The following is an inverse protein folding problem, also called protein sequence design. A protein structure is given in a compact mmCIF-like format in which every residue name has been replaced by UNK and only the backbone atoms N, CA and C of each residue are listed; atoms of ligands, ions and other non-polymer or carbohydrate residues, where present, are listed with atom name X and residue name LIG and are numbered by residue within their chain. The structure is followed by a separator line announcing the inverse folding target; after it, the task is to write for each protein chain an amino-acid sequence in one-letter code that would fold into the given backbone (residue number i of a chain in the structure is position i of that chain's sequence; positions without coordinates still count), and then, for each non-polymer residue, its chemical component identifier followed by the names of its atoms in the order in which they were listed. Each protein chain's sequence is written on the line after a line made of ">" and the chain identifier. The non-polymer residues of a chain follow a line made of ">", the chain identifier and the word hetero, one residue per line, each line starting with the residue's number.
data_IF_334985863341
#
_entry.id   IF_334985863341
#
_cell.length_a   1.000
_cell.length_b   1.000
_cell.length_c   1.000
_cell.angle_alpha   90.00
_cell.angle_beta   90.00
_cell.angle_gamma   90.00
#
_symmetry.space_group_name_H-M   'P 1'
#
loop_
_entity.id
_entity.type
_entity.pdbx_description
1 polymer ?
#
# COMPACT_ATOMS: atom_id res chain seq x y z
N UNK A 1 -0.99 -0.72 -11.70
CA UNK A 1 -1.70 -1.74 -11.73
C UNK A 1 -3.08 -1.17 -11.00
N UNK A 2 -2.91 -0.67 -9.73
CA UNK A 2 -4.64 -0.27 -9.70
C UNK A 2 -5.10 0.65 -9.82
N UNK A 3 -4.40 1.61 -10.80
CA UNK A 3 -5.21 2.86 -11.21
C UNK A 3 -5.34 4.03 -10.01
N UNK A 4 -6.47 4.39 -10.08
CA UNK A 4 -6.87 5.32 -9.26
C UNK A 4 -7.70 4.93 -8.03
N UNK A 5 -7.58 3.53 -7.51
CA UNK A 5 -7.70 2.74 -6.63
C UNK A 5 -6.76 2.54 -5.49
N UNK A 6 -7.53 2.89 -4.08
CA UNK A 6 -6.14 2.48 -3.08
C UNK A 6 -5.92 1.91 -2.54
N UNK A 7 -4.57 1.96 -2.07
CA UNK A 7 -3.53 0.57 -1.83
C UNK A 7 -2.86 0.92 -0.50
N UNK A 8 -3.46 -0.40 0.27
CA UNK A 8 -2.79 -0.23 1.46
C UNK A 8 -1.68 -1.51 2.10
N UNK A 9 -0.42 -0.91 2.72
CA UNK A 9 0.60 -2.06 2.77
C UNK A 9 -0.06 -2.67 3.58
N UNK A 10 0.48 -4.28 3.54
CA UNK A 10 -0.30 -4.77 4.84
C UNK A 10 1.16 -5.99 4.93
N UNK A 11 2.17 -5.89 4.58
CA UNK A 11 3.23 -7.01 4.94
C UNK A 11 4.09 -7.13 5.79
N UNK A 12 3.86 -5.75 7.11
CA UNK A 12 4.64 -5.90 7.90
C UNK A 12 5.04 -7.43 8.78
N UNK A 13 4.07 -8.71 9.12
CA UNK A 13 4.23 -10.11 9.33
C UNK A 13 5.10 -10.56 8.53
N UNK A 14 5.67 -10.32 7.19
CA UNK A 14 6.67 -11.01 6.54
C UNK A 14 7.59 -10.98 6.37
N UNK A 15 8.56 -9.82 7.13
CA UNK A 15 9.57 -8.95 6.93
C UNK A 15 10.21 -8.92 8.56
N UNK A 16 11.36 -8.71 8.94
CA UNK A 16 11.77 -8.25 10.06
C UNK A 16 11.31 -6.62 10.67
N UNK A 17 11.27 -6.42 11.97
CA UNK A 17 10.19 -5.08 12.34
C UNK A 17 10.72 -3.92 11.63
N UNK A 18 12.18 -3.80 11.77
CA UNK A 18 12.79 -2.50 10.71
C UNK A 18 12.47 -2.59 9.57
N UNK A 19 12.48 -3.36 8.84
CA UNK A 19 12.49 -3.95 7.63
C UNK A 19 11.06 -3.50 6.57
N UNK A 20 10.19 -3.87 8.08
CA UNK A 20 8.59 -3.67 7.94
C UNK A 20 8.42 -2.52 7.77
N UNK A 21 8.95 -1.57 8.51
CA UNK A 21 8.81 0.09 9.29
C UNK A 21 9.14 0.80 7.65
N UNK A 22 10.52 0.45 7.30
CA UNK A 22 11.03 1.06 6.13
C UNK A 22 10.30 0.59 4.70
N UNK A 23 10.04 -0.78 4.59
CA UNK A 23 8.80 -1.19 3.33
C UNK A 23 7.75 -0.25 3.37
N UNK A 24 6.76 0.17 4.51
CA UNK A 24 5.95 0.48 4.72
C UNK A 24 5.63 2.12 4.04
N UNK A 25 6.89 2.80 4.79
CA UNK A 25 7.07 4.23 4.41
C UNK A 25 7.75 4.15 2.69
N UNK A 26 8.11 3.28 1.96
CA UNK A 26 8.83 3.41 0.95
C UNK A 26 7.49 3.51 -0.24
N UNK A 27 6.39 1.97 0.40
CA UNK A 27 4.99 1.92 -0.33
C UNK A 27 4.34 3.57 -0.12
N UNK A 28 4.36 4.12 0.86
CA UNK A 28 3.48 5.25 1.13
C UNK A 28 4.33 6.17 0.21
N UNK A 29 5.57 6.85 -0.06
CA UNK A 29 5.99 7.33 -1.33
C UNK A 29 5.74 6.92 -2.42
N UNK A 30 6.17 5.77 -2.54
CA UNK A 30 5.60 5.29 -3.92
C UNK A 30 3.72 5.12 -4.55
N UNK A 31 2.85 5.51 -3.71
CA UNK A 31 1.87 6.34 -3.86
C UNK A 31 0.58 5.35 -3.20
N UNK A 32 0.90 4.49 -1.81
CA UNK A 32 0.14 3.90 -1.19
C UNK A 32 -0.29 4.75 -0.50
N UNK A 33 -1.76 4.65 -0.11
CA UNK A 33 -2.48 5.73 0.92
C UNK A 33 -2.57 5.54 2.47
N UNK A 34 -2.26 3.64 3.05
CA UNK A 34 -2.23 3.79 4.06
C UNK A 34 -0.87 2.84 4.60
N UNK A 35 -0.59 2.29 5.65
CA UNK A 35 -0.47 0.94 5.85
C UNK A 35 -0.84 0.59 7.19
N UNK A 36 -0.85 -1.00 6.96
CA UNK A 36 -1.21 -1.31 8.50
C UNK A 36 -0.29 -1.67 9.49
N UNK A 37 0.90 -0.69 9.82
CA UNK A 37 1.80 -1.10 10.74
C UNK A 37 2.02 0.48 10.98
N UNK A 38 1.48 -0.04 12.36
CA UNK A 38 1.41 1.05 13.36
C UNK A 38 2.75 1.98 14.03
N UNK A 39 3.66 1.15 14.13
CA UNK A 39 5.23 2.16 14.49
C UNK A 39 5.23 2.72 12.93
N UNK A 40 5.42 2.42 11.53
CA UNK A 40 5.39 3.45 10.84
C UNK A 40 4.57 4.53 10.77
N UNK A 41 3.07 4.25 11.27
CA UNK A 41 1.95 5.37 11.36
C UNK A 41 2.84 6.49 12.50
N UNK A 42 3.13 5.95 13.80
CA UNK A 42 3.90 7.14 14.60
C UNK A 42 4.95 7.51 14.09
N UNK A 43 6.27 6.56 13.61
CA UNK A 43 7.07 7.38 13.33
C UNK A 43 7.05 8.07 12.13
N UNK A 44 6.73 8.62 11.18
CA UNK A 44 6.29 8.49 9.91
C UNK A 44 5.00 9.65 9.56
N UNK A 45 3.94 9.51 10.55
CA UNK A 45 2.81 10.34 10.16
C UNK A 45 1.71 9.86 9.06
N UNK A 46 2.25 8.26 8.77
CA UNK A 46 1.41 7.75 7.84
C UNK A 46 0.27 7.10 8.25
N UNK A 47 -1.19 7.90 7.39
CA UNK A 47 -2.35 7.13 7.89
C UNK A 47 -2.63 5.54 7.96
N UNK A 48 -2.69 5.21 8.94
CA UNK A 48 -2.72 3.42 9.46
C UNK A 48 -4.54 2.94 9.40
N UNK A 49 -4.29 2.21 8.87
CA UNK A 49 -5.23 1.25 8.27
C UNK A 49 -5.47 0.20 8.24
N UNK A 50 -5.89 -1.11 9.04
CA UNK A 50 -6.42 -2.31 9.18
C UNK A 50 -7.80 -2.95 9.27
N UNK A 51 -7.76 -4.26 8.99
CA UNK A 51 -8.66 -5.14 9.31
C UNK A 51 -8.85 -5.82 10.62
N UNK A 52 -9.97 -6.54 11.12
CA UNK A 52 -9.65 -7.83 11.54
C UNK A 52 -9.07 -9.15 10.91
N UNK A 53 -8.19 -9.64 11.54
CA UNK A 53 -8.23 -11.24 10.99
C UNK A 53 -8.50 -12.13 11.53
N UNK A 54 -8.66 -13.76 11.03
CA UNK A 54 -9.78 -14.64 10.78
C UNK A 54 -9.45 -14.67 12.28
N UNK A 55 -8.78 -15.26 13.09
CA UNK A 55 -8.34 -15.35 14.18
C UNK A 55 -9.57 -14.80 15.28
N UNK A 56 -10.06 -13.13 15.04
CA UNK A 56 -10.83 -12.32 15.93
C UNK A 56 -11.93 -12.73 15.56
N UNK A 57 -12.64 -12.99 14.30
CA UNK A 57 -13.79 -13.50 14.38
C UNK A 57 -13.90 -15.12 14.74
N UNK A 58 -12.86 -15.84 15.22
CA UNK A 58 -12.72 -17.55 15.61
C UNK A 58 -12.73 -17.04 17.48
N UNK A 59 -12.51 -16.23 17.59
CA UNK A 59 -12.43 -15.77 18.83
C UNK A 59 -14.01 -15.34 19.43
N UNK A 60 -14.45 -15.19 18.84
CA UNK A 60 -16.32 -15.44 19.32
C UNK A 60 -16.97 -16.51 19.18
N UNK A 61 -18.46 -16.90 19.95
CA UNK A 61 -18.84 -17.87 19.54
C UNK A 61 -19.80 -17.55 18.46
N UNK A 62 -19.75 -16.71 18.04
CA UNK A 62 -20.31 -16.24 15.95
C UNK A 62 -19.88 -15.28 15.42
N UNK A 63 -20.20 -15.33 13.89
CA UNK A 63 -19.45 -14.58 13.17
C UNK A 63 -20.15 -13.02 13.38
N UNK A 64 -21.47 -13.06 13.64
CA UNK A 64 -22.53 -11.90 14.13
C UNK A 64 -21.75 -11.44 15.62
N UNK A 65 -21.46 -11.91 16.40
CA UNK A 65 -20.71 -11.34 17.52
C UNK A 65 -19.43 -10.98 16.88
N UNK A 66 -18.54 -11.07 16.59
CA UNK A 66 -17.46 -10.41 15.96
C UNK A 66 -17.40 -9.32 15.48
N UNK A 67 -18.50 -9.04 13.98
CA UNK A 67 -19.24 -8.10 13.61
C UNK A 67 -19.62 -7.33 14.23
N UNK A 68 -20.28 -7.52 15.19
CA UNK A 68 -21.15 -6.64 16.48
C UNK A 68 -19.92 -5.87 17.49
N UNK A 69 -19.27 -6.55 17.69
CA UNK A 69 -17.80 -6.27 18.66
C UNK A 69 -17.11 -5.65 17.68
N UNK A 70 -16.52 -5.96 16.84
CA UNK A 70 -16.13 -4.36 15.73
C UNK A 70 -16.50 -3.32 15.51
N UNK A 71 -18.12 -3.76 15.19
CA UNK A 71 -18.83 -1.96 14.50
C UNK A 71 -19.13 -1.33 15.95
N UNK A 72 -19.03 -2.30 17.13
CA UNK A 72 -19.29 -1.15 18.48
C UNK A 72 -17.78 -0.68 19.15
N UNK A 73 -16.70 -0.83 18.22
CA UNK A 73 -15.44 -0.62 19.02
C UNK A 73 -14.91 0.66 17.79
N UNK A 74 -15.05 0.27 16.60
CA UNK A 74 -14.65 0.86 15.31
C UNK A 74 -15.77 1.83 14.32
N UNK A 75 -16.85 1.76 14.79
CA UNK A 75 -18.02 2.23 14.17
C UNK A 75 -18.22 1.18 12.80
N UNK A 76 -19.52 2.07 11.93
CA UNK A 76 -20.12 1.46 11.40
C UNK A 76 -19.33 1.66 9.28
N UNK A 77 -18.56 2.72 10.02
CA UNK A 77 -17.56 2.65 8.64
C UNK A 77 -16.30 1.93 8.63
N UNK A 78 -16.16 1.02 9.54
CA UNK A 78 -15.33 -0.63 9.52
C UNK A 78 -15.18 -1.03 8.19
N UNK A 79 -14.47 -1.82 8.15
CA UNK A 79 -13.99 -3.16 7.39
C UNK A 79 -14.10 -4.29 7.67
N UNK A 80 -15.26 -5.17 7.75
CA UNK A 80 -15.32 -6.47 7.82
C UNK A 80 -15.06 -7.60 7.14
N UNK A 81 -14.28 -8.63 7.34
CA UNK A 81 -13.79 -9.86 7.13
C UNK A 81 -15.02 -11.11 7.30
N UNK A 82 -15.07 -11.71 5.41
CA UNK A 82 -16.49 -11.91 5.78
C UNK A 82 -16.45 -13.38 4.66
N UNK A 83 -14.77 -13.63 4.98
CA UNK A 83 -15.11 -15.00 4.33
C UNK A 83 -13.89 -15.86 5.15
N UNK A 84 -14.36 -15.76 6.41
CA UNK A 84 -13.40 -16.66 7.65
C UNK A 84 -14.67 -17.79 7.15
N UNK A 85 -16.05 -17.98 7.23
CA UNK A 85 -16.77 -19.43 7.10
C UNK A 85 -17.52 -19.12 5.39
N UNK A 86 -18.33 -18.74 5.20
CA UNK A 86 -19.30 -18.85 4.21
C UNK A 86 -19.68 -17.59 3.72
N UNK A 87 -18.94 -17.38 2.51
CA UNK A 87 -18.98 -16.22 1.77
C UNK A 87 -20.50 -15.15 1.96
N UNK A 88 -21.18 -15.90 1.40
CA UNK A 88 -22.23 -15.37 0.97
C UNK A 88 -22.96 -15.33 2.21
N UNK A 89 -23.00 -16.03 3.48
CA UNK A 89 -23.84 -15.82 4.69
C UNK A 89 -22.96 -14.76 5.58
N UNK A 90 -21.84 -14.74 4.99
CA UNK A 90 -21.08 -13.48 5.92
C UNK A 90 -21.22 -12.23 5.20
N UNK A 91 -21.29 -11.90 4.08
CA UNK A 91 -22.12 -10.69 3.37
C UNK A 91 -23.30 -10.35 3.93
N UNK A 92 -24.78 -11.52 4.08
CA UNK A 92 -25.47 -11.23 4.85
C UNK A 92 -25.40 -10.95 6.25
N UNK A 93 -24.90 -11.37 6.94
CA UNK A 93 -24.59 -11.78 8.38
C UNK A 93 -23.82 -9.84 8.32
N UNK A 94 -22.85 -9.36 7.64
CA UNK A 94 -22.16 -8.25 7.45
C UNK A 94 -22.99 -7.10 7.46
N UNK A 95 -24.33 -7.28 6.40
CA UNK A 95 -25.25 -6.46 6.07
C UNK A 95 -26.08 -6.57 7.47
N UNK A 96 -26.85 -7.17 7.77
CA UNK A 96 -27.68 -6.83 9.05
C UNK A 96 -27.21 -6.44 10.38
N UNK A 97 -26.23 -6.63 11.12
CA UNK A 97 -25.10 -6.22 11.87
C UNK A 97 -24.66 -5.21 12.04
N UNK A 98 -23.82 -4.64 10.30
CA UNK A 98 -23.41 -3.48 9.99
C UNK A 98 -24.72 -2.17 9.51
N UNK A 99 -26.00 -2.67 9.06
CA UNK A 99 -26.35 -2.19 8.00
C UNK A 99 -26.10 -1.96 6.57
N UNK A 100 -27.10 -0.95 5.90
CA UNK A 100 -26.81 -0.84 4.40
C UNK A 100 -25.53 -0.25 4.35
N UNK A 101 -25.20 1.05 5.25
CA UNK A 101 -24.22 2.19 5.61
C UNK A 101 -22.82 1.40 5.71
N UNK A 102 -22.90 -0.12 5.99
CA UNK A 102 -21.32 -0.57 6.24
C UNK A 102 -20.31 0.04 5.30
N UNK A 103 -19.22 0.27 5.96
CA UNK A 103 -18.21 0.84 5.60
C UNK A 103 -17.07 0.20 4.12
N UNK A 104 -17.07 -0.74 4.24
CA UNK A 104 -16.13 -2.00 3.65
C UNK A 104 -16.96 -3.65 4.05
N UNK A 105 -16.43 -4.61 2.94
CA UNK A 105 -16.34 -5.97 3.30
C UNK A 105 -14.84 -6.25 2.69
N UNK A 106 -14.39 -7.65 3.94
CA UNK A 106 -13.04 -7.99 2.91
C UNK A 106 -12.95 -9.07 2.77
N UNK A 107 -11.93 -9.23 1.19
CA UNK A 107 -11.92 -10.70 0.66
C UNK A 107 -10.80 -11.09 0.83
N UNK A 108 -10.17 -12.21 1.45
CA UNK A 108 -8.98 -12.80 1.49
C UNK A 108 -8.65 -14.28 0.92
N UNK A 109 -9.80 -14.52 -0.20
CA UNK A 109 -9.83 -16.24 -0.26
C UNK A 109 -10.15 -16.27 -1.67
N UNK A 110 -10.37 -17.37 -2.61
CA UNK A 110 -11.18 -17.64 -3.64
C UNK A 110 -10.37 -16.79 -4.83
N UNK A 111 -11.22 -17.77 -5.77
CA UNK A 111 -11.23 -16.91 -7.18
C UNK A 111 -11.53 -15.41 -7.46
N UNK A 112 -10.49 -14.55 -7.35
CA UNK A 112 -11.13 -13.15 -7.05
C UNK A 112 -11.67 -12.70 -8.40
N UNK A 113 -11.71 -12.61 -9.35
CA UNK A 113 -12.50 -11.85 -10.33
C UNK A 113 -13.71 -12.70 -10.23
N UNK A 114 -14.04 -13.47 -9.80
CA UNK A 114 -15.40 -14.63 -9.53
C UNK A 114 -15.84 -14.05 -8.38
N UNK A 115 -15.47 -14.36 -7.57
CA UNK A 115 -15.46 -13.95 -5.97
C UNK A 115 -16.12 -12.43 -5.80
N UNK A 116 -15.72 -11.27 -6.04
CA UNK A 116 -15.50 -10.01 -6.32
C UNK A 116 -16.93 -9.82 -7.14
N UNK A 117 -17.25 -9.55 -7.90
CA UNK A 117 -18.44 -9.94 -8.66
C UNK A 117 -19.99 -10.43 -8.25
N UNK A 118 -19.48 -11.52 -7.78
CA UNK A 118 -20.78 -11.94 -7.00
C UNK A 118 -20.85 -11.40 -5.48
N UNK A 119 -20.01 -11.12 -4.31
CA UNK A 119 -20.08 -10.17 -3.37
C UNK A 119 -20.69 -8.84 -3.57
N UNK A 120 -20.35 -7.94 -4.96
CA UNK A 120 -20.65 -6.85 -5.22
C UNK A 120 -22.25 -7.16 -5.64
N UNK A 121 -22.84 -7.58 -6.23
CA UNK A 121 -24.23 -8.15 -6.73
C UNK A 121 -24.96 -8.69 -5.68
N UNK A 122 -24.03 -9.54 -4.57
CA UNK A 122 -25.27 -9.56 -3.24
C UNK A 122 -25.16 -8.73 -2.03
N UNK A 123 -24.05 -7.59 -2.20
CA UNK A 123 -24.52 -6.32 -1.68
C UNK A 123 -25.31 -5.51 -2.28
N UNK A 124 -25.72 -5.51 -3.56
CA UNK A 124 -26.77 -4.32 -3.83
C UNK A 124 -28.30 -5.07 -3.93
N UNK A 125 -28.12 -6.28 -4.19
CA UNK A 125 -29.63 -6.89 -3.73
C UNK A 125 -30.23 -6.60 -2.27
N UNK A 126 -28.96 -6.63 -1.58
CA UNK A 126 -29.64 -6.19 -0.08
C UNK A 126 -29.60 -4.79 -0.01
N UNK A 127 -29.27 -3.90 -0.44
CA UNK A 127 -29.55 -2.21 -1.05
C UNK A 127 -28.07 -1.96 -0.28
N UNK A 128 -27.01 -2.55 -0.08
CA UNK A 128 -25.96 -2.51 0.23
C UNK A 128 -24.66 -1.32 -1.17
N UNK A 129 -25.29 -0.95 -1.52
CA UNK A 129 -24.73 -0.61 -2.73
C UNK A 129 -23.56 0.26 -2.64
N UNK A 130 -23.22 1.49 -1.27
CA UNK A 130 -22.11 2.39 -0.98
C UNK A 130 -20.95 1.30 -0.42
N UNK A 131 -21.44 -0.04 0.28
CA UNK A 131 -20.58 -0.79 0.88
C UNK A 131 -19.25 -1.13 -0.05
N UNK A 132 -18.22 -0.93 0.46
CA UNK A 132 -16.62 -0.88 -0.44
C UNK A 132 -16.55 -2.39 -0.05
N UNK A 133 -15.64 -2.53 -1.32
CA UNK A 133 -14.76 -3.87 -1.56
C UNK A 133 -13.51 -3.68 -1.17
N UNK A 134 -13.14 -4.47 -0.55
CA UNK A 134 -11.40 -4.66 0.26
C UNK A 134 -11.31 -6.05 -0.79
N UNK A 135 -10.31 -5.90 -1.41
CA UNK A 135 -9.31 -7.57 -1.56
C UNK A 135 -7.82 -7.23 -1.07
N UNK A 136 -7.43 -8.49 -0.62
CA UNK A 136 -6.33 -8.43 0.24
C UNK A 136 -6.30 -10.60 -0.95
N UNK A 137 -5.01 -11.31 0.01
CA UNK A 137 -5.14 -12.87 -0.73
C UNK A 137 -3.75 -12.73 -1.27
N UNK A 138 -2.65 -12.37 -1.13
CA UNK A 138 -1.16 -12.30 -1.71
C UNK A 138 -0.74 -11.64 -2.89
N UNK A 139 -1.49 -10.37 -3.16
CA UNK A 139 -1.70 -9.45 -4.35
C UNK A 139 -0.30 -8.87 -4.29
N UNK A 140 0.21 -8.69 -5.78
CA UNK A 140 0.85 -8.52 -6.86
C UNK A 140 0.81 -7.47 -7.33
N UNK A 141 1.30 -6.79 -8.46
CA UNK A 141 0.85 -5.62 -9.65
C UNK A 141 0.53 -6.62 -10.59
N UNK A 142 0.45 -7.81 -10.96
CA UNK A 142 -0.10 -8.71 -12.25
C UNK A 142 -1.61 -9.11 -11.80
N UNK A 143 -1.13 -9.73 -10.26
CA UNK A 143 -3.12 -9.79 -10.15
C UNK A 143 -3.45 -8.90 -9.84
N UNK A 144 -3.20 -7.59 -9.17
CA UNK A 144 -4.36 -6.47 -9.54
C UNK A 144 -4.76 -5.62 -10.67
N UNK A 145 -3.60 -6.04 -12.12
CA UNK A 145 -3.95 -5.74 -13.33
C UNK A 145 -4.67 -6.67 -13.65
N UNK A 146 -5.12 -8.07 -13.37
CA UNK A 146 -6.01 -9.02 -13.79
C UNK A 146 -7.05 -8.92 -13.03
N UNK A 147 -7.48 -8.07 -12.03
CA UNK A 147 -8.87 -7.56 -11.27
C UNK A 147 -9.17 -5.73 -11.78
N UNK A 148 -8.44 -5.17 -12.71
CA UNK A 148 -8.80 -4.05 -13.60
C UNK A 148 -10.25 -4.02 -13.72
N UNK A 149 -10.97 -4.70 -13.98
CA UNK A 149 -12.39 -4.89 -14.75
C UNK A 149 -13.57 -5.23 -13.28
N UNK A 150 -12.83 -5.49 -12.42
CA UNK A 150 -13.75 -6.31 -11.21
C UNK A 150 -13.89 -4.93 -10.04
N UNK A 151 -14.96 -5.02 -9.79
CA UNK A 151 -15.63 -3.99 -8.93
C UNK A 151 -14.74 -3.73 -7.46
N UNK A 152 -13.36 -3.62 -7.33
CA UNK A 152 -13.11 -3.48 -6.11
C UNK A 152 -12.53 -2.28 -5.80
N UNK A 153 -12.71 -1.93 -4.37
CA UNK A 153 -12.16 -0.26 -4.28
C UNK A 153 -11.30 -0.48 -3.77
N UNK A 154 -10.27 -1.17 -3.37
CA UNK A 154 -9.27 -1.04 -2.14
C UNK A 154 -8.66 -2.06 -2.12
N UNK A 155 -7.02 -2.47 -2.64
CA UNK A 155 -6.58 -3.65 -2.25
C UNK A 155 -5.43 -3.44 -1.17
N UNK A 156 -5.13 -4.14 -0.46
CA UNK A 156 -4.31 -4.40 0.50
C UNK A 156 -3.12 -5.55 0.42
N UNK A 157 -1.70 -4.71 0.36
CA UNK A 157 -0.74 -5.36 -0.45
C UNK A 157 0.20 -5.80 0.44
N UNK A 158 1.00 -7.01 0.65
CA UNK A 158 1.68 -7.56 1.74
C UNK A 158 3.14 -8.41 1.18
N UNK A 159 3.24 -9.24 1.25
CA UNK A 159 4.28 -10.12 1.09
C UNK A 159 4.99 -9.45 -0.71
N UNK A 160 4.22 -9.50 -1.35
CA UNK A 160 5.47 -8.77 -2.98
C UNK A 160 5.65 -7.43 -2.55
N UNK A 161 5.36 -6.84 -1.44
CA UNK A 161 5.84 -5.26 -1.17
C UNK A 161 6.78 -5.39 -0.57
N UNK A 162 6.74 -5.98 1.03
CA UNK A 162 7.81 -6.14 1.99
C UNK A 162 8.88 -6.50 1.56
N UNK A 163 9.11 -8.19 0.24
CA UNK A 163 9.79 -8.79 -0.08
C UNK A 163 10.59 -8.15 -1.37
N UNK A 164 10.24 -7.05 -1.92
CA UNK A 164 10.39 -6.45 -3.38
C UNK A 164 10.20 -7.58 -3.75
N UNK A 165 9.32 -8.08 -4.37
CA UNK A 165 9.12 -9.20 -5.20
C UNK A 165 9.53 -9.06 -6.51
N UNK A 166 10.58 -9.39 -7.51
CA UNK A 166 11.28 -9.33 -8.64
C UNK A 166 12.17 -8.63 -8.45
N UNK A 167 12.47 -7.38 -7.70
CA UNK A 167 13.67 -6.67 -7.31
C UNK A 167 13.70 -6.82 -5.96
N UNK A 168 14.24 -7.69 -5.19
CA UNK A 168 14.94 -8.09 -3.81
C UNK A 168 16.05 -6.95 -3.68
N UNK A 169 16.31 -6.61 -4.92
CA UNK A 169 17.47 -5.63 -4.00
C UNK A 169 18.07 -4.47 -5.08
N UNK A 170 18.02 -3.49 -4.50
CA UNK A 170 18.07 -1.83 -5.28
C UNK A 170 19.73 -2.08 -5.78
N UNK A 171 19.81 -1.42 -7.24
CA UNK A 171 21.03 -1.57 -7.59
C UNK A 171 22.23 -0.21 -6.92
N UNK A 172 21.48 0.43 -6.19
CA UNK A 172 22.05 1.76 -5.49
C UNK A 172 23.33 1.58 -4.72
N UNK A 173 24.36 2.52 -5.28
CA UNK A 173 26.16 2.64 -4.86
C UNK A 173 26.03 4.41 -4.24
N UNK A 174 26.82 4.30 -3.56
CA UNK A 174 27.78 5.51 -2.72
C UNK A 174 28.54 6.06 -3.67
N UNK A 175 28.43 7.28 -4.03
CA UNK A 175 29.56 8.03 -5.19
C UNK A 175 30.11 9.00 -3.83
N UNK A 176 31.48 9.07 -3.69
CA UNK A 176 31.63 10.43 -3.17
C UNK A 176 32.41 11.89 -4.28
N UNK A 177 31.19 12.54 -4.03
CA UNK A 177 31.72 13.65 -5.35
C UNK A 177 32.44 14.78 -4.74
N UNK A 178 32.28 15.01 -3.37
CA UNK A 178 33.31 15.99 -3.28
C UNK A 178 33.64 15.85 -1.57
N UNK A 179 35.09 16.05 -1.38
CA UNK A 179 35.82 16.07 0.06
C UNK A 179 35.87 17.52 0.35
N UNK A 180 36.02 18.11 2.15
CA UNK A 180 36.79 19.29 2.36
C UNK A 180 38.54 18.54 2.15
N UNK A 181 38.77 20.61 1.82
CA UNK A 181 40.12 20.48 1.82
C UNK A 181 40.46 21.10 3.34
N UNK A 182 41.84 21.31 3.60
CA UNK A 182 42.30 21.93 4.68
C UNK A 182 41.97 23.24 5.49
N UNK A 183 41.48 24.25 4.21
CA UNK A 183 40.63 25.15 4.41
C UNK A 183 39.25 25.41 4.72
N UNK A 184 38.96 23.77 4.66
CA UNK A 184 36.91 23.38 4.54
C UNK A 184 36.05 23.97 3.31
N UNK A 185 37.16 24.21 2.15
CA UNK A 185 36.34 24.49 0.96
C UNK A 185 36.39 23.17 0.15
N UNK A 186 35.18 22.99 -0.54
CA UNK A 186 34.78 21.54 -1.19
C UNK A 186 35.49 21.44 -2.55
N UNK A 187 36.10 20.18 -2.41
CA UNK A 187 36.76 19.93 -3.83
C UNK A 187 36.12 18.83 -4.57
N UNK A 188 35.36 18.81 -6.19
CA UNK A 188 35.14 18.11 -6.45
C UNK A 188 35.55 16.72 -6.91
N UNK A 189 35.08 15.47 -6.58
CA UNK A 189 35.97 14.52 -7.10
C UNK A 189 34.64 13.20 -7.33
N UNK A 190 35.40 12.87 -8.80
CA UNK A 190 35.27 11.79 -9.60
C UNK A 190 35.90 10.78 -9.89
N UNK A 191 35.51 9.76 -9.71
CA UNK A 191 35.75 8.10 -10.30
C UNK A 191 35.99 8.48 -12.01
N UNK A 192 36.45 7.70 -12.49
CA UNK A 192 36.46 8.16 -14.26
C UNK A 192 37.15 6.54 -14.44
N UNK A 193 36.82 5.44 -13.97
CA UNK A 193 36.68 4.36 -15.05
C UNK A 193 35.25 4.20 -15.92
N UNK A 194 36.34 3.27 -17.07
CA UNK A 194 35.09 3.40 -18.23
C UNK A 194 33.54 2.97 -17.89
N UNK A 195 33.54 1.97 -16.95
CA UNK A 195 32.59 1.67 -16.72
C UNK A 195 31.26 2.34 -15.39
N UNK A 196 31.90 2.69 -14.70
CA UNK A 196 31.30 3.32 -13.66
C UNK A 196 31.93 4.55 -13.72
N UNK A 197 31.83 5.79 -14.57
CA UNK A 197 32.41 7.05 -14.28
C UNK A 197 31.01 8.00 -13.41
N UNK A 198 31.19 8.66 -12.68
CA UNK A 198 30.30 10.03 -12.20
C UNK A 198 30.59 11.42 -12.20
N UNK A 199 29.65 11.99 -12.39
CA UNK A 199 29.48 13.56 -12.52
C UNK A 199 30.22 14.05 -10.53
N UNK A 200 31.56 15.01 -11.04
CA UNK A 200 31.89 15.29 -9.68
C UNK A 200 31.09 16.78 -9.15
N UNK A 201 30.89 16.91 -7.75
CA UNK A 201 30.38 17.73 -7.16
C UNK A 201 28.74 17.21 -6.64
N UNK A 202 28.61 18.26 -5.47
CA UNK A 202 27.38 18.03 -5.54
C UNK A 202 25.97 18.28 -6.57
N UNK A 203 24.55 17.48 -6.23
CA UNK A 203 23.78 17.08 -7.21
C UNK A 203 22.54 17.38 -6.18
N UNK A 204 21.52 18.04 -6.85
CA UNK A 204 20.17 18.25 -6.24
C UNK A 204 19.15 17.21 -7.91
N UNK A 205 18.32 16.37 -7.23
CA UNK A 205 17.15 15.57 -7.91
C UNK A 205 16.22 16.21 -7.72
N UNK A 206 15.30 16.46 -9.00
CA UNK A 206 13.89 16.87 -9.16
C UNK A 206 13.12 15.80 -9.96
N UNK A 207 11.69 15.82 -9.46
CA UNK A 207 11.06 15.21 -10.43
C UNK A 207 10.40 16.10 -11.19
N UNK A 208 10.09 16.43 -12.54
CA UNK A 208 9.52 17.12 -13.44
C UNK A 208 7.95 16.12 -13.25
N UNK A 209 7.03 17.13 -13.56
CA UNK A 209 5.82 17.05 -13.39
C UNK A 209 4.97 17.85 -14.63
N UNK A 210 3.87 16.87 -15.24
CA UNK A 210 3.81 17.62 -16.27
C UNK A 210 1.85 16.90 -16.02
N UNK A 211 0.86 18.08 -16.37
CA UNK A 211 -0.01 18.21 -15.36
C UNK A 211 -0.38 17.51 -14.12
N UNK A 212 0.67 17.64 -13.46
CA UNK A 212 0.26 17.05 -11.92
C UNK A 212 1.27 15.22 -11.96
N UNK A 213 1.54 14.81 -13.04
CA UNK A 213 1.53 13.62 -13.07
C UNK A 213 3.48 13.47 -13.33
N UNK A 214 4.00 12.68 -12.75
CA UNK A 214 5.92 12.36 -13.01
C UNK A 214 5.75 12.15 -14.38
N UNK A 215 6.53 12.74 -15.19
CA UNK A 215 6.81 12.75 -16.54
C UNK A 215 8.48 12.59 -16.81
N UNK A 216 9.41 12.59 -15.79
CA UNK A 216 10.61 12.18 -15.55
C UNK A 216 11.29 13.13 -14.46
N UNK A 217 12.68 12.78 -14.46
CA UNK A 217 13.80 13.28 -13.39
C UNK A 217 14.59 14.37 -14.32
N UNK A 218 14.88 15.58 -13.51
CA UNK A 218 16.19 16.07 -13.73
C UNK A 218 17.24 16.18 -12.29
N UNK A 219 18.48 16.21 -13.13
CA UNK A 219 19.67 16.26 -12.02
C UNK A 219 20.16 17.12 -12.64
N UNK A 220 20.47 18.35 -11.47
CA UNK A 220 21.11 19.85 -11.50
C UNK A 220 22.69 19.24 -10.83
N UNK A 221 23.28 19.94 -11.38
CA UNK A 221 25.19 19.92 -10.22
C UNK A 221 25.10 21.14 -10.05
N UNK A 222 25.57 20.80 -8.85
CA UNK A 222 25.93 22.12 -7.87
C UNK A 222 24.35 22.67 -7.42
N UNK A 223 24.41 24.17 -7.04
CA UNK A 223 23.12 24.74 -6.37
C UNK A 223 22.57 25.29 -7.34
N UNK A 224 21.62 24.75 -7.97
CA UNK A 224 21.22 25.08 -8.95
C UNK A 224 19.49 24.96 -8.79
N UNK A 225 18.69 25.99 -9.08
CA UNK A 225 16.94 25.78 -9.16
C UNK A 225 16.50 24.45 -9.83
N UNK A 226 15.36 23.84 -9.88
CA UNK A 226 14.51 23.18 -10.77
C UNK A 226 14.74 23.73 -12.20
N UNK A 227 14.50 22.88 -12.74
CA UNK A 227 14.26 23.64 -14.70
C UNK A 227 12.85 24.48 -14.82
N UNK A 228 12.80 25.06 -15.17
CA UNK A 228 11.44 25.29 -15.81
C UNK A 228 10.30 24.31 -16.26
N UNK A 229 9.37 24.10 -15.60
CA UNK A 229 8.70 22.70 -16.46
C UNK A 229 7.96 23.16 -17.72
#
# INVERSE_FOLDING_TARGET
>A
AAGSRDLIEMGARRAHERAAVAAARAAYLAGFSATSNLAAGELYGIPTRGTAAHSFTLAHDSEEEAFAAQIRTMGSGTTLLIDTFDMVKGVERAIAVGGKNLGAVRIDSGDLPVVVSQVRAHLDQLGATATKIVVTNDLNEHTIAGLRGAPVDVFGVGTSVVTGSGHPAAGLVYKLVARADDDGSWVPVAKKSSDKAHHAGGKSAFQVLHAGVAAGDALVVGEGAPPEG
#
